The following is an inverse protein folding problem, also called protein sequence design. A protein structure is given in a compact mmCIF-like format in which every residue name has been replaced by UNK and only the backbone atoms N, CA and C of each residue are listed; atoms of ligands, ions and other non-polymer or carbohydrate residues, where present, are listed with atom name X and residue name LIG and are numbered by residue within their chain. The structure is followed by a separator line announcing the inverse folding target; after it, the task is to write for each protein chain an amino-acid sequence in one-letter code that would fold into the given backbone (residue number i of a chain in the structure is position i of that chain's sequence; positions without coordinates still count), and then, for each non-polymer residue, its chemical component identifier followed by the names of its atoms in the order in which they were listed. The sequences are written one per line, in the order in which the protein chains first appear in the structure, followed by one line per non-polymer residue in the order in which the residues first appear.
data_IF_567291630538
#
_entry.id   IF_567291630538
#
_cell.length_a   1.000
_cell.length_b   1.000
_cell.length_c   1.000
_cell.angle_alpha   90.00
_cell.angle_beta   90.00
_cell.angle_gamma   90.00
#
_symmetry.space_group_name_H-M   'P 1'
#
loop_
_entity.id
_entity.type
_entity.pdbx_description
1 polymer ?
#
# COMPACT_ATOMS: atom_id res chain seq x y z
N UNK A 1 17.26 0.48 -4.18
CA UNK A 1 17.52 1.65 -3.66
C UNK A 1 17.00 2.62 -4.75
N UNK A 2 15.79 3.27 -4.76
CA UNK A 2 15.41 4.62 -5.32
C UNK A 2 15.98 5.72 -4.31
N UNK A 3 16.51 6.34 -5.25
CA UNK A 3 17.87 7.16 -4.45
C UNK A 3 16.26 8.21 -3.29
N UNK A 4 17.27 8.26 -2.40
CA UNK A 4 16.17 9.52 -1.57
C UNK A 4 15.95 10.71 -2.10
N UNK A 5 16.37 11.02 -3.39
CA UNK A 5 16.64 12.36 -4.41
C UNK A 5 15.67 11.96 -4.99
N UNK A 6 14.66 11.46 -5.24
CA UNK A 6 13.50 11.31 -5.89
C UNK A 6 12.15 11.65 -4.97
N UNK A 7 11.96 11.32 -3.70
CA UNK A 7 11.51 11.53 -2.85
C UNK A 7 11.37 12.79 -2.54
N UNK A 8 12.42 13.66 -2.47
CA UNK A 8 12.98 15.12 -2.15
C UNK A 8 12.31 15.31 -3.40
N UNK A 9 12.39 15.64 -4.52
CA UNK A 9 12.44 16.76 -6.09
C UNK A 9 10.42 16.44 -5.92
N UNK A 10 9.70 15.71 -5.64
CA UNK A 10 8.34 15.94 -6.05
C UNK A 10 7.74 16.80 -4.75
N UNK A 11 7.94 16.55 -3.49
CA UNK A 11 8.00 18.02 -2.71
C UNK A 11 8.35 19.19 -2.60
N UNK A 12 10.12 19.44 -3.04
CA UNK A 12 10.69 19.98 -3.31
C UNK A 12 9.56 21.17 -4.23
N UNK A 13 9.46 20.30 -5.57
CA UNK A 13 8.12 21.00 -6.52
C UNK A 13 7.12 21.73 -5.82
N UNK A 14 6.55 21.07 -5.30
CA UNK A 14 5.16 21.36 -4.71
C UNK A 14 5.28 22.43 -3.58
N UNK A 15 6.85 22.59 -2.74
CA UNK A 15 7.13 23.68 -2.05
C UNK A 15 7.22 24.74 -3.03
N UNK A 16 7.76 24.70 -4.02
CA UNK A 16 8.27 25.51 -4.96
C UNK A 16 7.13 26.63 -5.16
N UNK A 17 6.14 26.14 -5.44
CA UNK A 17 4.47 26.45 -5.53
C UNK A 17 3.55 27.21 -4.33
N UNK A 18 4.79 27.28 -3.02
CA UNK A 18 4.28 28.26 -2.22
C UNK A 18 3.66 29.44 -2.32
N UNK A 19 3.16 30.25 -2.18
CA UNK A 19 2.56 31.50 -2.40
C UNK A 19 3.03 32.82 -1.16
N UNK A 20 3.71 33.54 -1.83
CA UNK A 20 3.24 35.12 -1.03
C UNK A 20 2.27 35.56 -0.93
N UNK A 21 1.90 36.56 0.25
CA UNK A 21 0.55 36.95 0.39
C UNK A 21 -0.65 36.94 1.53
N UNK A 22 -1.24 37.28 1.52
CA UNK A 22 -2.10 38.15 2.99
C UNK A 22 -2.70 36.14 3.21
N UNK A 23 -3.30 35.66 2.62
CA UNK A 23 -3.98 34.12 2.29
C UNK A 23 -2.78 33.14 3.07
N UNK A 24 -1.87 33.55 2.42
CA UNK A 24 -0.69 32.52 2.37
C UNK A 24 -0.05 32.65 4.36
N UNK A 25 -0.04 34.17 4.60
CA UNK A 25 0.51 34.53 5.94
C UNK A 25 -0.55 34.34 6.83
N UNK A 26 -1.34 33.93 6.49
CA UNK A 26 -2.55 33.95 7.91
C UNK A 26 -3.12 32.06 8.22
N UNK A 27 -2.68 31.88 6.56
CA UNK A 27 -2.56 30.16 6.66
C UNK A 27 -1.78 29.66 7.09
N UNK A 28 -0.68 30.04 7.20
CA UNK A 28 1.11 29.86 8.31
C UNK A 28 1.02 30.21 9.68
N UNK A 29 0.16 31.03 9.96
CA UNK A 29 -0.27 31.49 11.62
C UNK A 29 -1.08 30.86 12.08
N UNK A 30 -2.17 30.14 11.65
CA UNK A 30 -3.06 29.64 12.31
C UNK A 30 -2.72 27.93 11.98
N UNK A 31 -1.56 27.03 11.34
CA UNK A 31 -1.32 26.04 11.07
C UNK A 31 -2.01 25.10 11.94
N UNK A 32 -2.64 23.82 12.12
CA UNK A 32 -2.72 23.57 13.20
C UNK A 32 -1.31 22.56 13.70
N UNK A 33 -1.36 22.33 15.07
CA UNK A 33 -0.45 21.73 15.39
C UNK A 33 -0.87 20.52 15.42
N UNK A 34 -0.52 19.33 14.70
CA UNK A 34 -0.55 18.12 14.73
C UNK A 34 0.41 16.92 15.67
N UNK A 35 -1.04 16.67 16.67
CA UNK A 35 -0.26 15.72 17.52
C UNK A 35 0.03 14.17 16.77
N UNK A 36 1.46 13.70 16.77
CA UNK A 36 1.46 12.05 16.41
C UNK A 36 2.11 11.19 17.44
N UNK A 37 1.37 10.16 17.07
CA UNK A 37 1.75 8.96 18.02
C UNK A 37 3.43 9.02 17.87
N UNK A 38 4.50 8.26 18.95
CA UNK A 38 5.48 7.95 18.79
C UNK A 38 6.19 6.93 17.96
N UNK A 39 5.23 6.06 17.73
CA UNK A 39 5.44 4.63 16.71
C UNK A 39 4.44 5.24 15.60
N UNK A 40 4.26 6.52 14.63
CA UNK A 40 3.35 6.43 13.83
C UNK A 40 4.77 6.57 12.55
N UNK A 41 5.08 5.66 11.61
CA UNK A 41 5.65 5.23 10.24
C UNK A 41 4.87 6.80 9.34
N UNK A 42 3.87 7.47 9.35
CA UNK A 42 3.43 8.33 8.64
C UNK A 42 3.08 9.69 9.21
N UNK A 43 4.45 10.33 8.99
CA UNK A 43 3.90 11.89 9.01
C UNK A 43 3.52 12.57 7.95
N UNK A 44 2.55 13.71 8.58
CA UNK A 44 1.98 14.59 7.03
C UNK A 44 3.34 15.19 6.25
N UNK A 45 3.26 14.91 4.95
CA UNK A 45 3.96 16.12 4.24
C UNK A 45 3.50 16.89 3.22
N UNK A 46 2.20 17.40 3.45
CA UNK A 46 1.54 18.35 2.92
C UNK A 46 0.25 18.95 3.49
N UNK A 47 0.21 20.17 3.42
CA UNK A 47 -0.61 20.82 3.72
C UNK A 47 -1.23 21.68 2.98
N UNK A 48 -2.63 21.99 2.27
CA UNK A 48 -3.35 22.72 1.18
C UNK A 48 -3.92 23.40 2.00
N UNK A 49 -4.25 25.01 1.87
CA UNK A 49 -5.06 25.79 2.69
C UNK A 49 -6.32 26.10 1.60
N UNK A 50 -7.16 26.46 2.08
CA UNK A 50 -8.17 27.82 1.60
C UNK A 50 -9.18 28.43 2.43
N UNK A 51 -8.68 29.91 2.54
CA UNK A 51 -9.79 31.01 3.08
C UNK A 51 -10.85 30.97 2.48
N UNK A 52 -11.84 30.90 3.56
CA UNK A 52 -13.11 31.47 2.97
C UNK A 52 -13.19 32.27 4.25
N UNK A 53 -13.78 33.34 3.38
CA UNK A 53 -14.07 35.20 3.64
C UNK A 53 -15.78 35.36 3.71
N UNK A 54 -16.23 33.91 2.75
CA UNK A 54 -17.90 33.79 2.93
C UNK A 54 -18.07 32.04 2.73
N UNK A 55 -19.42 32.12 3.26
CA UNK A 55 -20.03 30.51 3.04
C UNK A 55 -19.59 29.82 1.72
N UNK A 56 -18.60 28.65 1.43
CA UNK A 56 -18.91 27.90 0.05
C UNK A 56 -18.86 26.58 0.61
N UNK A 57 -18.60 26.22 -0.51
CA UNK A 57 -18.68 24.52 -1.11
C UNK A 57 -17.32 24.16 -0.62
N UNK A 58 -16.55 23.60 0.47
CA UNK A 58 -14.68 23.04 0.22
C UNK A 58 -14.64 22.75 -0.69
N UNK A 59 -13.70 23.22 -1.41
CA UNK A 59 -13.02 22.34 -2.75
C UNK A 59 -12.37 21.39 -2.58
N UNK A 60 -12.28 20.62 -1.20
CA UNK A 60 -11.62 19.35 -0.55
C UNK A 60 -12.28 18.41 -0.16
N UNK A 61 -13.47 18.90 -0.08
CA UNK A 61 -14.13 17.74 0.90
C UNK A 61 -15.80 18.04 0.47
N UNK A 62 -16.88 17.10 0.99
CA UNK A 62 -18.38 17.42 0.86
C UNK A 62 -18.70 18.38 1.43
N UNK A 63 -18.19 18.77 2.61
CA UNK A 63 -18.53 20.03 3.56
C UNK A 63 -18.75 21.13 2.94
N UNK A 64 -20.09 21.72 3.01
CA UNK A 64 -20.41 23.16 3.29
C UNK A 64 -19.16 24.21 4.53
N UNK A 65 -18.57 24.84 4.14
CA UNK A 65 -18.06 25.76 5.49
C UNK A 65 -18.23 27.46 5.52
N UNK A 66 -18.87 27.99 6.64
CA UNK A 66 -19.76 29.01 7.01
C UNK A 66 -19.08 29.90 7.94
N UNK A 67 -18.70 31.07 7.79
CA UNK A 67 -17.69 31.86 8.82
C UNK A 67 -18.90 32.31 10.01
N UNK A 68 -18.42 32.22 11.20
CA UNK A 68 -19.14 32.46 12.50
C UNK A 68 -19.38 33.57 12.36
N UNK A 69 -20.29 34.02 12.25
CA UNK A 69 -21.45 35.49 12.73
C UNK A 69 -21.51 36.10 10.97
N UNK A 70 -21.40 35.11 9.90
CA UNK A 70 -21.58 35.54 8.68
C UNK A 70 -20.47 36.41 8.31
N UNK A 71 -20.58 37.42 7.70
CA UNK A 71 -20.40 38.55 6.59
C UNK A 71 -19.60 39.48 8.12
N UNK A 72 -19.84 39.46 8.94
CA UNK A 72 -19.78 40.43 10.42
C UNK A 72 -18.62 39.26 11.27
N UNK A 73 -18.52 38.09 11.01
CA UNK A 73 -16.94 36.79 11.79
C UNK A 73 -15.66 36.83 10.43
N UNK A 74 -14.66 36.68 11.79
CA UNK A 74 -13.34 36.45 10.84
C UNK A 74 -13.43 35.38 10.00
N UNK A 75 -12.77 35.20 9.13
CA UNK A 75 -12.66 33.84 7.76
C UNK A 75 -12.53 32.43 8.61
N UNK A 76 -12.61 31.67 7.59
CA UNK A 76 -12.54 29.88 8.17
C UNK A 76 -11.29 29.86 7.07
N UNK A 77 -10.24 28.90 8.20
CA UNK A 77 -9.34 28.33 7.46
C UNK A 77 -9.35 26.79 7.21
N UNK A 78 -9.72 26.46 5.74
CA UNK A 78 -9.10 24.95 5.84
C UNK A 78 -8.23 24.94 5.68
N UNK A 79 -7.22 23.22 5.78
CA UNK A 79 -6.59 22.49 5.87
C UNK A 79 -6.66 21.70 5.45
N UNK A 80 -6.50 21.11 4.23
CA UNK A 80 -6.44 19.56 3.68
C UNK A 80 -5.18 19.33 4.05
N UNK A 81 -5.09 18.06 4.70
CA UNK A 81 -3.74 17.31 5.23
C UNK A 81 -3.08 15.98 4.20
N UNK A 82 -1.66 16.00 3.78
CA UNK A 82 -1.96 14.73 2.38
C UNK A 82 -0.88 14.34 3.76
N UNK A 83 -1.40 12.68 3.59
CA UNK A 83 0.06 11.54 3.99
C UNK A 83 -0.07 10.98 2.61
N UNK A 84 1.02 10.03 2.72
CA UNK A 84 1.88 9.20 1.64
C UNK A 84 0.54 7.68 1.81
N UNK A 85 0.52 7.62 3.17
CA UNK A 85 0.19 6.30 3.63
C UNK A 85 -0.71 6.60 4.66
N UNK A 86 -1.85 5.78 5.31
CA UNK A 86 -2.66 5.02 5.90
C UNK A 86 -2.11 3.70 6.11
N UNK A 87 -2.36 3.39 7.55
CA UNK A 87 -2.01 1.80 8.00
C UNK A 87 -2.18 0.61 6.82
N UNK A 88 -4.09 0.87 6.44
CA UNK A 88 -4.94 0.17 5.87
C UNK A 88 -4.87 0.62 4.44
N UNK A 89 -4.41 1.90 4.09
CA UNK A 89 -4.63 2.17 2.57
C UNK A 89 -3.18 3.21 1.93
N UNK A 90 -3.29 2.95 1.07
CA UNK A 90 -2.16 3.93 0.68
C UNK A 90 -2.60 5.39 0.69
N UNK A 91 -1.83 6.16 0.84
CA UNK A 91 -2.51 7.96 0.99
C UNK A 91 -3.55 8.10 1.72
N UNK A 92 -3.52 9.20 2.20
CA UNK A 92 -5.17 9.28 3.21
C UNK A 92 -4.99 11.46 2.61
N UNK A 93 -6.25 11.76 3.03
CA UNK A 93 -6.57 13.13 2.75
C UNK A 93 -7.49 13.55 3.86
N UNK A 94 -7.07 14.31 5.48
CA UNK A 94 -7.92 14.38 6.55
C UNK A 94 -7.75 16.03 6.43
N UNK A 95 -8.81 16.53 7.24
CA UNK A 95 -8.95 17.75 7.25
C UNK A 95 -9.03 18.71 8.17
N UNK A 96 -8.81 20.01 8.75
CA UNK A 96 -9.16 20.75 9.63
C UNK A 96 -9.10 22.12 9.43
N UNK A 97 -10.64 22.56 10.06
CA UNK A 97 -10.82 23.99 9.61
C UNK A 97 -10.57 24.64 11.37
N UNK A 98 -10.21 26.04 10.89
CA UNK A 98 -9.90 27.15 12.07
C UNK A 98 -10.90 28.10 11.84
N UNK A 99 -11.74 28.25 12.28
CA UNK A 99 -12.49 29.60 12.01
C UNK A 99 -11.95 30.97 13.43
N UNK A 100 -12.16 31.87 12.91
CA UNK A 100 -11.50 32.79 13.30
C UNK A 100 -12.14 33.87 13.62
N UNK A 101 -12.32 35.10 14.40
CA UNK A 101 -13.01 36.27 14.86
C UNK A 101 -12.91 37.34 13.66
N UNK A 102 -13.31 38.48 14.13
CA UNK A 102 -12.63 39.42 12.93
C UNK A 102 -11.44 40.09 13.46
N UNK A 103 -10.81 39.74 15.18
CA UNK A 103 -9.39 40.26 15.59
C UNK A 103 -8.84 38.97 14.92
N UNK A 104 -8.86 38.05 14.21
CA UNK A 104 -8.15 36.62 13.85
C UNK A 104 -7.55 35.73 14.86
N UNK A 105 -8.86 35.70 15.90
CA UNK A 105 -8.51 34.75 16.78
C UNK A 105 -9.00 33.55 16.90
N UNK A 106 -8.33 32.31 16.99
CA UNK A 106 -9.67 30.96 16.79
C UNK A 106 -10.14 31.06 17.84
N UNK A 107 -11.59 31.02 17.31
CA UNK A 107 -12.92 30.66 18.24
C UNK A 107 -13.36 29.29 18.51
N UNK A 108 -13.11 28.68 17.08
CA UNK A 108 -14.09 27.43 16.77
C UNK A 108 -12.80 26.32 16.30
N UNK A 109 -12.59 24.90 16.55
CA UNK A 109 -11.88 24.00 15.54
C UNK A 109 -12.55 22.88 15.09
N UNK A 110 -12.99 22.80 13.63
CA UNK A 110 -13.45 21.52 13.61
C UNK A 110 -12.04 20.23 12.89
N UNK A 111 -12.20 19.56 12.91
CA UNK A 111 -11.65 18.30 12.03
C UNK A 111 -12.47 17.17 11.54
N UNK A 112 -11.71 16.97 10.57
CA UNK A 112 -12.71 15.42 9.93
C UNK A 112 -12.12 14.18 10.97
N UNK A 113 -13.10 13.18 10.58
CA UNK A 113 -12.75 12.00 11.38
C UNK A 113 -13.64 10.78 11.15
N UNK A 114 -12.99 9.84 10.10
CA UNK A 114 -14.13 8.85 9.20
C UNK A 114 -14.94 9.04 8.85
N UNK A 115 -14.80 10.25 7.93
CA UNK A 115 -15.63 10.80 7.10
C UNK A 115 -17.00 11.72 7.48
N UNK A 116 -16.66 12.30 9.01
CA UNK A 116 -17.47 13.29 9.55
C UNK A 116 -16.60 14.34 9.88
N UNK A 117 -17.13 15.62 10.34
CA UNK A 117 -16.92 16.75 10.83
C UNK A 117 -17.19 16.48 12.07
N UNK A 118 -16.23 16.72 12.84
CA UNK A 118 -16.10 16.73 14.92
C UNK A 118 -15.69 17.95 15.19
N UNK A 119 -16.29 18.77 16.07
CA UNK A 119 -15.93 19.86 16.94
C UNK A 119 -14.58 19.23 17.61
N UNK A 120 -13.64 20.18 17.64
CA UNK A 120 -12.41 19.74 18.30
C UNK A 120 -12.30 20.38 19.52
N UNK A 121 -13.55 20.15 20.94
CA UNK A 121 -13.25 20.55 22.23
C UNK A 121 -13.21 19.36 22.83
N UNK A 122 -12.18 19.89 24.00
CA UNK A 122 -12.34 18.89 24.96
C UNK A 122 -13.30 18.76 25.93
N UNK A 123 -13.38 17.80 27.22
CA UNK A 123 -14.31 17.95 28.21
C UNK A 123 -14.66 18.84 28.88
N UNK A 124 -13.85 20.43 28.81
CA UNK A 124 -14.46 21.34 29.25
C UNK A 124 -15.12 22.16 28.52
N UNK A 125 -15.36 22.03 27.07
CA UNK A 125 -15.87 23.08 26.36
C UNK A 125 -14.71 23.67 25.45
N UNK A 126 -13.90 23.59 25.27
CA UNK A 126 -12.53 24.46 24.95
C UNK A 126 -11.36 23.56 24.20
N UNK A 127 -11.27 24.02 22.88
CA UNK A 127 -9.76 23.62 21.68
C UNK A 127 -8.92 23.60 22.66
N UNK A 128 -7.87 22.63 22.63
CA UNK A 128 -6.55 22.95 22.92
C UNK A 128 -5.56 24.18 21.84
N UNK A 129 -5.06 24.86 22.28
CA UNK A 129 -3.97 25.25 21.61
C UNK A 129 -2.29 25.51 22.21
N UNK A 130 -1.64 26.06 20.98
CA UNK A 130 -0.16 26.24 21.68
C UNK A 130 0.08 27.16 20.41
N UNK A 131 0.42 28.71 21.36
CA UNK A 131 0.58 30.19 20.80
C UNK A 131 -0.02 30.33 19.36
N UNK A 132 -1.34 30.19 20.06
CA UNK A 132 -2.34 30.53 19.38
C UNK A 132 -2.78 29.41 17.66
N UNK A 133 -2.35 28.57 17.77
CA UNK A 133 -2.38 27.47 16.82
C UNK A 133 -3.63 26.06 17.82
N UNK A 134 -4.41 25.79 16.73
CA UNK A 134 -4.97 24.61 17.12
C UNK A 134 -4.18 23.07 17.27
N UNK A 135 -4.37 22.22 18.47
CA UNK A 135 -3.51 21.05 18.54
C UNK A 135 -4.96 20.49 18.26
N UNK A 136 -5.04 19.28 17.28
CA UNK A 136 -5.63 18.21 16.92
C UNK A 136 -4.09 17.02 17.42
N UNK A 137 -5.03 15.82 17.49
CA UNK A 137 -4.33 14.46 17.73
C UNK A 137 -4.57 13.67 16.62
N UNK A 138 -3.96 13.45 16.24
CA UNK A 138 -4.00 12.06 14.57
C UNK A 138 -4.17 10.42 14.96
N UNK A 139 -5.19 10.00 14.57
CA UNK A 139 -5.54 8.94 15.01
C UNK A 139 -4.21 7.93 14.09
N UNK A 140 -3.62 7.19 15.20
CA UNK A 140 -2.66 6.38 14.87
C UNK A 140 -2.54 5.60 13.74
N UNK A 141 -1.85 5.74 12.49
CA UNK A 141 -2.21 4.69 11.64
C UNK A 141 -3.05 5.14 10.65
N UNK A 142 -4.42 6.03 11.39
CA UNK A 142 -5.68 6.02 10.17
C UNK A 142 -5.84 7.62 10.15
N UNK A 143 -5.36 8.52 10.93
CA UNK A 143 -5.14 10.11 10.58
C UNK A 143 -6.15 10.87 11.07
N UNK A 144 -7.62 10.28 11.33
CA UNK A 144 -8.78 10.72 12.11
C UNK A 144 -8.36 11.78 13.26
N UNK A 145 -9.15 12.92 13.05
CA UNK A 145 -8.90 13.69 14.11
C UNK A 145 -9.07 13.16 15.36
N UNK A 146 -8.49 14.20 16.80
CA UNK A 146 -8.87 14.20 18.01
C UNK A 146 -8.69 15.48 18.31
N UNK A 147 -9.65 16.06 19.87
CA UNK A 147 -9.24 16.84 20.37
C UNK A 147 -8.24 16.97 21.29
N UNK A 148 -8.09 15.61 22.15
CA UNK A 148 -7.60 14.99 22.96
C UNK A 148 -7.14 13.79 22.86
N UNK A 149 -5.61 13.23 23.24
CA UNK A 149 -4.90 11.96 23.02
C UNK A 149 -5.76 11.23 24.05
N UNK A 150 -6.22 11.38 25.50
CA UNK A 150 -6.38 10.82 26.32
C UNK A 150 -7.71 10.23 25.75
N UNK A 151 -8.72 10.78 25.39
CA UNK A 151 -10.19 10.19 24.61
C UNK A 151 -9.97 9.51 23.66
N UNK A 152 -9.07 10.18 22.45
CA UNK A 152 -8.67 8.93 21.60
C UNK A 152 -7.93 7.28 21.90
N UNK A 153 -7.63 7.84 22.98
CA UNK A 153 -6.95 6.49 23.86
C UNK A 153 -7.73 5.36 24.42
N UNK A 154 -9.31 6.09 24.96
CA UNK A 154 -10.46 5.54 25.95
C UNK A 154 -11.01 4.69 24.69
N UNK A 155 -11.45 6.41 23.35
CA UNK A 155 -12.93 5.18 22.22
C UNK A 155 -11.91 4.94 21.56
N UNK A 156 -10.96 4.60 21.37
CA UNK A 156 -10.13 4.46 20.20
C UNK A 156 -9.34 3.02 20.49
N UNK A 157 -8.68 2.74 21.75
CA UNK A 157 -7.61 2.34 22.43
C UNK A 157 -7.97 0.53 22.48
N UNK A 158 -8.98 0.51 22.04
CA UNK A 158 -9.17 -1.17 21.92
C UNK A 158 -8.96 -1.63 20.70
N UNK A 159 -8.98 -1.11 19.64
CA UNK A 159 -9.38 -1.40 18.29
C UNK A 159 -8.08 -1.11 17.55
N UNK A 160 -7.53 -0.33 17.52
CA UNK A 160 -6.17 0.27 17.18
C UNK A 160 -5.42 -0.53 17.38
N UNK A 161 -4.77 -1.29 18.23
CA UNK A 161 -3.51 -1.92 18.08
C UNK A 161 -3.92 -3.29 16.83
N UNK A 162 -4.84 -3.91 16.98
CA UNK A 162 -5.96 -4.58 15.47
C UNK A 162 -5.54 -4.08 14.48
N UNK A 163 -6.02 -2.62 14.06
CA UNK A 163 -5.78 -2.23 12.73
C UNK A 163 -4.45 -2.04 12.15
N UNK A 164 -3.49 -1.47 13.32
CA UNK A 164 -2.30 -1.12 12.95
C UNK A 164 -1.54 -1.82 12.91
N UNK A 165 -1.81 -3.21 13.42
CA UNK A 165 -1.14 -4.50 13.25
C UNK A 165 -1.73 -5.56 12.59
N UNK A 166 -2.52 -6.91 13.12
CA UNK A 166 -2.65 -7.62 12.41
C UNK A 166 -4.10 -7.29 11.21
N UNK A 167 -4.74 -6.45 11.36
CA UNK A 167 -5.17 -5.83 10.14
C UNK A 167 -5.17 -4.81 9.27
N UNK A 168 -3.51 -4.68 9.29
CA UNK A 168 -2.86 -3.52 8.57
C UNK A 168 -2.87 -4.23 7.10
N UNK A 169 -2.91 -3.00 6.44
CA UNK A 169 -3.45 -3.48 4.64
C UNK A 169 -4.32 -3.68 4.28
N UNK A 170 -5.27 -3.41 4.95
CA UNK A 170 -7.01 -4.19 4.63
C UNK A 170 -7.22 -3.93 3.35
N UNK A 171 -6.98 -2.54 2.33
CA UNK A 171 -7.64 -2.02 1.46
C UNK A 171 -6.43 -2.34 0.05
N UNK A 172 -5.29 -2.05 0.68
CA UNK A 172 -4.14 -1.64 -0.55
C UNK A 172 -4.22 -0.17 -0.92
N UNK A 173 -4.68 0.45 -2.50
CA UNK A 173 -4.71 1.57 -3.14
C UNK A 173 -6.29 2.07 -2.51
N UNK A 174 -6.12 3.29 -1.82
CA UNK A 174 -7.22 3.90 -1.67
C UNK A 174 -8.27 4.17 -2.91
N UNK A 175 -9.34 3.36 -3.38
CA UNK A 175 -9.91 3.76 -4.45
C UNK A 175 -11.29 4.83 -4.48
N UNK A 176 -12.16 4.86 -3.18
CA UNK A 176 -13.35 5.67 -2.42
C UNK A 176 -12.98 7.23 -2.73
N UNK A 177 -12.26 7.77 -3.43
CA UNK A 177 -11.75 9.28 -4.01
C UNK A 177 -12.16 9.70 -5.43
N UNK A 178 -11.95 11.09 -5.24
CA UNK A 178 -12.02 11.79 -6.45
C UNK A 178 -11.41 11.36 -7.22
N UNK A 179 -9.92 11.21 -7.21
CA UNK A 179 -8.81 10.91 -8.18
C UNK A 179 -8.80 10.02 -9.50
N UNK A 180 -9.46 8.34 -8.48
CA UNK A 180 -9.75 7.27 -8.48
C UNK A 180 -10.83 7.06 -9.72
N UNK A 181 -12.23 8.00 -8.78
CA UNK A 181 -13.73 8.31 -9.58
C UNK A 181 -13.13 9.09 -11.09
N UNK A 182 -12.58 10.23 -11.42
CA UNK A 182 -12.14 11.15 -12.31
C UNK A 182 -11.24 10.10 -13.06
N UNK A 183 -10.53 9.06 -12.70
CA UNK A 183 -9.71 8.27 -13.55
C UNK A 183 -8.03 8.51 -13.77
N UNK A 184 -8.20 9.77 -13.03
CA UNK A 184 -6.75 10.67 -12.79
C UNK A 184 -5.82 9.47 -12.09
N UNK A 185 -6.24 8.38 -11.30
CA UNK A 185 -5.36 7.47 -11.09
C UNK A 185 -5.96 6.32 -11.04
N UNK A 186 -5.24 5.40 -11.74
CA UNK A 186 -6.04 3.91 -12.06
C UNK A 186 -5.55 2.76 -11.68
N UNK A 187 -5.36 2.59 -10.07
CA UNK A 187 -4.20 1.33 -9.47
C UNK A 187 -4.71 0.13 -10.37
N UNK A 188 -3.73 -0.79 -10.38
CA UNK A 188 -3.61 -2.45 -10.49
C UNK A 188 -3.67 -3.15 -9.87
N UNK A 189 -4.47 -4.14 -10.03
CA UNK A 189 -3.90 -5.26 -8.69
C UNK A 189 -2.51 -5.65 -8.12
N UNK A 190 -1.64 -5.42 -9.10
CA UNK A 190 0.15 -5.60 -8.51
C UNK A 190 0.07 -4.24 -7.47
N UNK A 191 -0.44 -2.83 -7.83
CA UNK A 191 -0.31 -1.43 -7.14
C UNK A 191 -1.01 -2.09 -5.92
N UNK A 192 -1.97 -2.80 -5.71
CA UNK A 192 -2.86 -3.06 -4.29
C UNK A 192 -1.93 -4.04 -3.60
N UNK A 193 -1.58 -5.06 -4.49
CA UNK A 193 -0.65 -5.98 -3.73
C UNK A 193 0.85 -5.82 -3.02
N UNK A 194 1.15 -4.64 -3.62
CA UNK A 194 2.27 -3.75 -2.76
C UNK A 194 2.23 -3.09 -2.21
N UNK A 195 1.51 -2.16 -2.09
CA UNK A 195 0.96 -1.26 -0.82
C UNK A 195 0.48 -2.02 0.18
N UNK A 196 -0.14 -3.58 0.08
CA UNK A 196 -0.49 -4.38 0.95
C UNK A 196 0.60 -4.71 1.88
N UNK A 197 1.87 -5.04 0.90
CA UNK A 197 2.86 -6.19 1.31
C UNK A 197 4.01 -4.28 2.24
N UNK A 198 3.82 -3.16 2.00
CA UNK A 198 4.31 -1.76 2.28
C UNK A 198 3.27 -1.93 4.11
N UNK A 199 2.50 -1.79 3.77
CA UNK A 199 1.83 -1.43 5.25
C UNK A 199 2.15 -2.33 5.99
N UNK A 200 1.97 -4.05 5.82
CA UNK A 200 2.20 -4.91 6.85
C UNK A 200 3.83 -5.04 7.32
N UNK A 201 4.46 -4.55 6.08
CA UNK A 201 5.68 -4.62 7.12
C UNK A 201 6.17 -2.93 7.88
N UNK A 202 5.08 -2.27 7.57
CA UNK A 202 5.02 -0.88 8.54
C UNK A 202 4.07 -1.36 9.78
N UNK A 203 3.90 -2.46 10.40
CA UNK A 203 2.85 -2.52 11.48
C UNK A 203 3.57 -2.21 12.23
N UNK A 204 2.56 -1.58 12.92
CA UNK A 204 3.42 -1.18 14.49
C UNK A 204 2.25 -1.15 15.81
N UNK A 205 2.65 -0.86 16.65
CA UNK A 205 1.86 -1.05 18.40
C UNK A 205 1.73 0.37 18.28
N UNK A 206 0.52 1.01 18.60
CA UNK A 206 0.00 2.72 19.05
C UNK A 206 0.79 2.80 20.69
N UNK A 207 1.75 4.23 21.01
CA UNK A 207 2.03 4.50 22.08
C UNK A 207 0.86 5.15 22.80
N UNK A 208 -0.01 5.78 22.99
CA UNK A 208 -0.59 7.17 23.03
C UNK A 208 0.39 7.82 23.40
N UNK A 209 1.65 8.23 22.80
CA UNK A 209 2.65 9.61 23.34
C UNK A 209 2.57 10.03 22.08
N UNK A 210 2.59 11.57 22.57
CA UNK A 210 2.08 12.11 20.95
C UNK A 210 3.52 13.52 21.09
N UNK A 211 3.94 13.09 20.31
CA UNK A 211 4.72 14.79 19.85
C UNK A 211 4.62 15.48 18.58
N UNK A 212 4.36 16.58 18.61
CA UNK A 212 4.08 17.76 17.63
C UNK A 212 4.78 17.26 16.35
N UNK A 213 4.19 16.72 14.92
CA UNK A 213 4.83 16.78 13.57
C UNK A 213 6.18 18.38 13.58
N UNK A 214 6.80 17.76 12.82
CA UNK A 214 7.61 18.99 12.36
C UNK A 214 7.11 19.69 11.58
N UNK A 215 6.65 20.95 11.75
CA UNK A 215 5.92 21.85 10.69
C UNK A 215 6.84 22.00 9.54
N UNK A 216 8.24 22.40 9.63
CA UNK A 216 8.97 22.56 8.69
C UNK A 216 9.25 21.32 7.50
N UNK A 217 8.28 20.29 7.53
CA UNK A 217 9.04 19.06 7.02
C UNK A 217 7.53 19.19 6.01
N UNK A 218 6.40 20.07 6.44
CA UNK A 218 5.41 20.10 5.47
C UNK A 218 5.17 21.32 5.04
N UNK A 219 4.94 20.71 3.65
CA UNK A 219 4.21 22.02 2.44
C UNK A 219 3.31 22.39 2.48
N UNK A 220 3.12 24.21 2.84
CA UNK A 220 2.10 24.75 3.00
C UNK A 220 2.12 25.30 1.93
N UNK A 221 0.79 25.21 1.01
CA UNK A 221 0.48 25.06 -0.44
C UNK A 221 -1.03 25.77 -0.47
N UNK A 222 -0.98 26.41 -1.32
CA UNK A 222 -2.57 26.74 -1.45
C UNK A 222 -3.28 25.35 -1.93
N UNK A 223 -4.68 25.30 -1.79
CA UNK A 223 -5.50 23.82 -2.12
C UNK A 223 -5.24 23.60 -3.66
N UNK A 224 -5.04 24.26 -4.38
CA UNK A 224 -5.09 23.90 -6.02
C UNK A 224 -4.25 23.39 -6.79
N UNK A 225 -3.14 24.24 -5.87
CA UNK A 225 -1.05 23.29 -5.94
C UNK A 225 -1.20 21.87 -5.53
N UNK A 226 -1.86 21.64 -4.47
CA UNK A 226 -1.60 20.24 -3.88
C UNK A 226 -2.62 19.36 -4.75
N UNK A 227 -4.26 19.80 -4.70
CA UNK A 227 -4.96 19.30 -5.80
C UNK A 227 -4.66 18.67 -7.09
N UNK A 228 -3.62 19.43 -7.63
CA UNK A 228 -2.72 18.84 -9.08
C UNK A 228 -1.53 17.79 -8.55
N UNK A 229 -1.39 18.10 -7.67
CA UNK A 229 -0.10 16.90 -7.23
C UNK A 229 -0.16 15.57 -7.12
N UNK A 230 -1.34 15.79 -6.24
CA UNK A 230 -1.76 14.79 -5.62
C UNK A 230 -1.73 13.60 -6.57
N UNK A 231 -2.84 13.63 -7.95
CA UNK A 231 -2.93 12.08 -8.86
C UNK A 231 -0.95 11.93 -8.86
N UNK A 232 -0.15 12.53 -9.27
CA UNK A 232 1.26 12.32 -9.79
C UNK A 232 1.62 11.75 -8.38
N UNK A 233 1.72 12.16 -7.57
CA UNK A 233 2.35 12.11 -6.46
C UNK A 233 2.13 10.44 -5.95
N UNK A 234 0.49 9.60 -6.22
CA UNK A 234 -0.04 8.39 -5.87
C UNK A 234 0.73 7.97 -7.14
N UNK A 235 0.85 7.96 -8.11
CA UNK A 235 1.55 7.15 -9.34
C UNK A 235 2.85 7.02 -8.94
N UNK A 236 3.43 7.80 -8.37
CA UNK A 236 5.17 7.68 -8.00
C UNK A 236 5.08 7.05 -6.95
N UNK A 237 4.43 7.09 -5.94
CA UNK A 237 4.28 5.95 -5.00
C UNK A 237 4.21 4.50 -5.39
N UNK A 238 3.15 4.21 -6.55
CA UNK A 238 3.21 3.08 -6.96
C UNK A 238 3.84 2.66 -8.15
N UNK A 239 4.66 3.40 -8.52
CA UNK A 239 5.99 3.38 -9.45
C UNK A 239 7.03 3.22 -8.33
N UNK A 240 7.21 3.49 -7.28
CA UNK A 240 8.53 3.56 -6.70
C UNK A 240 8.00 2.04 -5.65
N UNK A 241 7.02 1.77 -5.10
CA UNK A 241 6.84 0.32 -4.47
C UNK A 241 7.02 -0.48 -5.70
N UNK A 242 7.15 -0.98 -6.94
CA UNK A 242 7.20 -1.79 -7.77
C UNK A 242 8.83 -1.98 -8.25
N UNK A 243 9.71 -1.17 -7.91
CA UNK A 243 10.91 -0.77 -8.22
C UNK A 243 11.15 -1.39 -6.84
N UNK A 244 11.23 -0.73 -5.23
CA UNK A 244 11.65 -1.15 -4.25
C UNK A 244 11.51 -2.27 -3.31
N UNK A 245 10.07 -2.43 -3.71
CA UNK A 245 9.40 -3.74 -2.77
C UNK A 245 9.59 -4.89 -3.17
N UNK A 246 10.73 -5.97 -2.58
CA UNK A 246 10.98 -7.15 -3.00
C UNK A 246 9.67 -7.90 -3.18
N UNK A 247 9.12 -8.53 -3.94
CA UNK A 247 8.29 -9.16 -4.40
C UNK A 247 8.42 -10.53 -5.28
N UNK A 248 7.77 -11.14 -5.19
CA UNK A 248 7.69 -12.25 -6.35
C UNK A 248 6.34 -11.51 -7.62
N UNK A 249 7.35 -11.41 -8.83
CA UNK A 249 6.50 -11.13 -9.92
C UNK A 249 5.70 -11.69 -10.98
N UNK A 250 6.66 -12.60 -10.82
CA UNK A 250 6.45 -14.18 -12.07
C UNK A 250 6.57 -15.65 -11.34
N UNK A 251 5.66 -15.97 -11.55
CA UNK A 251 5.03 -17.52 -11.19
C UNK A 251 5.44 -18.21 -12.51
N UNK A 252 6.48 -19.40 -12.49
CA UNK A 252 6.53 -20.74 -13.77
C UNK A 252 5.33 -21.84 -13.12
N UNK A 253 4.50 -22.23 -13.81
CA UNK A 253 3.90 -23.45 -13.52
C UNK A 253 4.48 -24.16 -14.60
N UNK A 254 5.29 -25.54 -13.95
CA UNK A 254 5.62 -26.99 -14.72
C UNK A 254 4.36 -27.48 -15.01
N UNK A 255 3.80 -27.66 -16.58
CA UNK A 255 2.56 -28.60 -16.92
C UNK A 255 2.77 -29.73 -17.37
N UNK A 256 4.50 -29.94 -16.94
CA UNK A 256 4.50 -31.70 -17.31
C UNK A 256 3.66 -32.69 -16.76
N UNK A 257 3.59 -34.07 -17.20
CA UNK A 257 2.96 -34.84 -16.47
C UNK A 257 3.88 -35.44 -15.08
N UNK A 258 5.12 -35.66 -15.48
CA UNK A 258 6.30 -36.03 -15.23
C UNK A 258 6.85 -34.80 -14.09
N UNK A 259 6.55 -33.61 -13.87
CA UNK A 259 7.11 -32.15 -13.19
C UNK A 259 6.45 -32.38 -11.85
N UNK A 260 5.55 -33.41 -10.97
CA UNK A 260 5.64 -32.71 -9.66
C UNK A 260 4.48 -32.05 -9.29
N UNK A 261 4.54 -30.82 -9.63
CA UNK A 261 3.27 -29.44 -9.23
C UNK A 261 2.10 -29.62 -10.92
N UNK A 262 1.81 -31.09 -11.14
CA UNK A 262 0.71 -31.06 -12.26
C UNK A 262 -0.83 -30.85 -11.15
N UNK A 263 -0.28 -29.14 -11.81
CA UNK A 263 -2.35 -28.81 -12.05
C UNK A 263 -3.37 -29.79 -12.29
N UNK A 264 -2.90 -30.97 -13.25
CA UNK A 264 -3.38 -32.44 -13.33
C UNK A 264 -3.26 -33.42 -12.56
N UNK A 265 -4.13 -34.32 -12.20
CA UNK A 265 -3.97 -35.62 -11.73
C UNK A 265 -4.80 -36.68 -12.77
N UNK A 266 -3.65 -37.38 -13.33
CA UNK A 266 -4.84 -38.24 -14.49
C UNK A 266 -5.48 -37.47 -15.46
N UNK A 267 -6.83 -37.98 -15.98
CA UNK A 267 -7.42 -37.37 -16.65
C UNK A 267 -7.93 -35.56 -16.21
N UNK A 268 -8.08 -35.25 -15.09
CA UNK A 268 -8.43 -34.75 -14.36
C UNK A 268 -7.75 -33.35 -13.50
N UNK A 269 -8.46 -31.75 -13.13
CA UNK A 269 -7.77 -30.89 -13.13
C UNK A 269 -7.57 -31.25 -11.54
N UNK A 270 -6.53 -30.95 -10.54
CA UNK A 270 -6.64 -31.00 -9.34
C UNK A 270 -7.74 -29.62 -8.85
N UNK A 271 -8.72 -30.28 -7.58
CA UNK A 271 -9.48 -29.41 -7.24
C UNK A 271 -8.95 -28.04 -6.89
N UNK A 272 -9.34 -27.18 -7.09
CA UNK A 272 -8.86 -26.09 -6.35
C UNK A 272 -8.13 -24.70 -7.37
N UNK A 273 -7.57 -25.16 -8.56
CA UNK A 273 -6.46 -24.66 -9.42
C UNK A 273 -7.16 -23.64 -10.04
N UNK A 274 -8.46 -23.93 -10.63
CA UNK A 274 -8.76 -22.87 -10.88
C UNK A 274 -8.76 -21.07 -9.98
N UNK A 275 -9.48 -21.36 -8.68
CA UNK A 275 -9.33 -20.84 -7.75
C UNK A 275 -8.40 -19.99 -7.18
N UNK A 276 -6.95 -20.83 -7.48
CA UNK A 276 -5.82 -20.48 -7.18
C UNK A 276 -5.22 -19.77 -8.39
N UNK A 277 -5.70 -19.83 -9.78
CA UNK A 277 -5.03 -19.26 -10.83
C UNK A 277 -5.66 -17.55 -10.86
N UNK A 278 -6.66 -17.81 -10.62
CA UNK A 278 -8.16 -16.46 -10.66
C UNK A 278 -7.11 -15.72 -9.20
N UNK A 279 -7.11 -15.88 -8.16
CA UNK A 279 -6.20 -15.05 -7.13
C UNK A 279 -5.20 -15.01 -7.77
N UNK A 280 -4.28 -15.70 -8.29
CA UNK A 280 -3.02 -15.22 -8.90
C UNK A 280 -3.03 -14.27 -10.09
N UNK A 281 -4.01 -13.92 -10.62
CA UNK A 281 -4.27 -12.61 -12.10
C UNK A 281 -5.13 -11.71 -11.16
N UNK A 282 -5.83 -12.13 -10.48
CA UNK A 282 -6.37 -10.87 -9.33
C UNK A 282 -5.55 -10.28 -8.81
N UNK A 283 -4.60 -11.23 -8.42
CA UNK A 283 -3.11 -10.06 -7.67
C UNK A 283 -2.22 -9.49 -8.45
N UNK A 284 -2.34 -10.07 -9.39
CA UNK A 284 -1.27 -9.15 -10.88
C UNK A 284 -0.17 -10.13 -10.79
N UNK A 285 0.32 -11.09 -10.44
CA UNK A 285 0.97 -12.12 -11.06
C UNK A 285 1.54 -12.07 -12.85
N UNK A 286 2.51 -12.57 -12.89
CA UNK A 286 3.17 -12.54 -14.37
C UNK A 286 2.59 -14.39 -14.39
N UNK A 287 1.81 -15.17 -14.92
CA UNK A 287 1.72 -16.43 -14.78
C UNK A 287 2.45 -16.97 -16.34
N UNK A 288 3.42 -17.47 -16.09
CA UNK A 288 4.52 -18.78 -17.05
C UNK A 288 3.59 -20.40 -17.13
N UNK A 289 3.01 -20.42 -17.95
CA UNK A 289 3.08 -22.18 -18.51
C UNK A 289 4.29 -22.62 -18.93
N UNK A 290 5.02 -23.70 -18.72
CA UNK A 290 5.89 -24.54 -18.99
C UNK A 290 5.59 -25.77 -19.29
N UNK A 291 5.69 -26.12 -21.02
CA UNK A 291 5.44 -27.26 -21.05
C UNK A 291 6.04 -27.87 -22.61
N UNK A 292 5.93 -28.70 -22.94
CA UNK A 292 6.16 -29.74 -24.23
C UNK A 292 4.85 -29.31 -25.67
N UNK A 293 5.90 -29.66 -26.43
CA UNK A 293 4.77 -29.83 -27.51
C UNK A 293 4.16 -31.09 -27.86
N UNK A 294 3.82 -31.69 -27.16
CA UNK A 294 3.16 -32.77 -27.15
C UNK A 294 0.99 -32.21 -26.24
N UNK A 295 0.46 -31.66 -27.78
CA UNK A 295 -0.53 -31.17 -27.57
C UNK A 295 -1.46 -32.31 -26.88
N UNK A 296 -1.61 -33.26 -26.10
CA UNK A 296 -1.85 -34.17 -25.63
C UNK A 296 -2.28 -34.18 -24.06
N UNK A 297 -1.74 -33.96 -23.15
CA UNK A 297 -1.58 -33.96 -22.03
C UNK A 297 -1.94 -32.92 -20.97
N UNK A 298 -1.43 -31.59 -20.84
CA UNK A 298 -1.82 -30.62 -20.31
C UNK A 298 -2.40 -29.60 -20.93
N UNK A 299 -1.55 -28.93 -21.79
CA UNK A 299 -2.17 -27.82 -22.26
C UNK A 299 -3.45 -27.99 -23.25
N UNK A 300 -4.08 -29.13 -23.42
CA UNK A 300 -5.28 -29.50 -23.96
C UNK A 300 -6.18 -29.77 -23.11
N UNK A 301 -6.42 -30.77 -21.47
CA UNK A 301 -7.20 -30.21 -20.60
C UNK A 301 -7.42 -28.98 -19.92
N UNK A 302 -6.16 -28.12 -19.73
CA UNK A 302 -5.88 -26.63 -19.60
C UNK A 302 -7.38 -25.84 -20.51
N UNK A 303 -6.89 -26.09 -21.51
CA UNK A 303 -7.82 -25.67 -22.60
C UNK A 303 -9.45 -25.92 -22.39
N UNK A 304 -9.37 -27.11 -22.51
CA UNK A 304 -11.01 -27.69 -22.14
C UNK A 304 -11.67 -26.89 -20.86
N UNK A 305 -10.94 -27.20 -19.96
CA UNK A 305 -11.10 -26.46 -18.59
C UNK A 305 -11.42 -24.73 -18.92
N UNK A 306 -10.69 -24.25 -19.74
CA UNK A 306 -11.13 -22.92 -20.14
C UNK A 306 -10.09 -22.33 -19.18
N UNK A 307 -9.02 -22.78 -18.71
CA UNK A 307 -8.29 -22.06 -18.11
C UNK A 307 -6.77 -21.58 -18.82
N UNK A 308 -6.65 -21.57 -20.26
CA UNK A 308 -5.55 -20.63 -20.42
C UNK A 308 -5.48 -19.19 -20.77
N UNK A 309 -6.47 -18.50 -20.56
CA UNK A 309 -6.94 -17.29 -20.43
C UNK A 309 -5.83 -16.85 -19.07
N UNK A 310 -5.68 -17.68 -18.02
CA UNK A 310 -5.18 -17.12 -16.93
C UNK A 310 -3.55 -17.12 -16.75
N UNK A 311 -2.76 -17.49 -18.16
CA UNK A 311 -1.33 -17.34 -18.07
C UNK A 311 -1.01 -16.35 -19.47
N UNK A 312 -0.34 -15.55 -18.89
CA UNK A 312 0.38 -14.47 -19.37
C UNK A 312 1.19 -14.91 -20.97
N UNK A 313 2.13 -15.69 -20.35
CA UNK A 313 2.88 -16.45 -21.48
C UNK A 313 2.61 -18.06 -21.51
N UNK A 314 2.97 -18.76 -23.08
CA UNK A 314 3.89 -20.33 -22.97
C UNK A 314 4.58 -20.69 -23.14
N UNK A 315 5.64 -20.97 -22.92
CA UNK A 315 6.80 -21.44 -23.10
C UNK A 315 7.15 -22.99 -23.48
N UNK A 316 7.82 -23.45 -24.42
CA UNK A 316 8.05 -24.36 -24.56
C UNK A 316 9.37 -24.73 -23.89
N UNK A 317 9.58 -25.32 -23.44
CA UNK A 317 10.66 -26.16 -22.69
C UNK A 317 11.34 -27.00 -24.24
N UNK A 318 12.58 -26.92 -24.44
CA UNK A 318 12.97 -27.92 -25.30
C UNK A 318 12.96 -30.05 -25.00
N UNK A 319 12.93 -30.25 -26.11
CA UNK A 319 12.81 -31.94 -25.62
C UNK A 319 14.24 -32.75 -25.10
N UNK A 320 14.78 -31.69 -24.34
CA UNK A 320 15.80 -32.43 -23.56
C UNK A 320 15.48 -31.85 -21.48
N UNK A 321 14.56 -32.95 -21.21
CA UNK A 321 14.32 -32.39 -20.06
C UNK A 321 15.99 -32.05 -19.15
N UNK A 322 15.32 -30.73 -18.44
CA UNK A 322 16.36 -30.42 -17.87
C UNK A 322 17.08 -29.16 -18.22
N UNK A 323 17.26 -28.12 -18.69
CA UNK A 323 17.82 -26.76 -18.29
C UNK A 323 16.74 -25.93 -18.20
N UNK A 324 16.20 -25.17 -17.23
CA UNK A 324 15.81 -23.48 -17.48
C UNK A 324 16.94 -22.84 -17.36
N UNK A 325 17.26 -22.03 -18.22
CA UNK A 325 18.26 -21.31 -18.62
C UNK A 325 17.94 -20.06 -18.13
N UNK A 326 18.65 -19.00 -17.68
CA UNK A 326 18.77 -17.49 -18.23
C UNK A 326 17.76 -16.91 -18.88
N UNK A 327 18.15 -17.41 -20.12
CA UNK A 327 17.65 -17.04 -21.36
C UNK A 327 16.03 -17.22 -21.65
N UNK A 328 15.83 -18.18 -20.98
CA UNK A 328 14.53 -18.91 -21.12
C UNK A 328 13.56 -17.77 -20.37
N UNK A 329 14.01 -16.87 -19.23
CA UNK A 329 13.45 -16.48 -18.19
C UNK A 329 13.01 -14.83 -18.73
N UNK A 330 14.06 -14.31 -19.98
CA UNK A 330 13.81 -13.39 -20.11
C UNK A 330 13.90 -11.99 -19.76
N UNK A 331 14.67 -11.96 -17.71
CA UNK A 331 15.01 -11.09 -17.20
C UNK A 331 14.06 -11.32 -15.99
N UNK A 332 13.28 -12.11 -15.68
CA UNK A 332 12.73 -12.84 -14.93
C UNK A 332 13.53 -13.82 -13.88
N UNK A 333 14.68 -13.78 -13.72
CA UNK A 333 15.44 -14.59 -13.12
C UNK A 333 15.37 -13.84 -12.06
N UNK A 334 16.12 -14.68 -10.66
CA UNK A 334 16.49 -14.49 -9.46
C UNK A 334 15.48 -14.61 -8.09
N UNK A 335 15.64 -13.87 -7.29
CA UNK A 335 14.59 -14.01 -6.24
C UNK A 335 13.18 -13.68 -6.14
N UNK A 336 12.85 -12.81 -7.30
CA UNK A 336 11.51 -12.13 -7.64
C UNK A 336 11.01 -13.43 -8.77
N UNK A 337 10.97 -14.20 -8.92
CA UNK A 337 10.51 -15.41 -9.51
C UNK A 337 10.38 -16.95 -8.72
N UNK A 338 8.81 -17.64 -8.56
CA UNK A 338 9.22 -18.93 -8.45
C UNK A 338 8.65 -20.10 -9.30
N UNK A 339 9.05 -20.92 -9.00
CA UNK A 339 8.72 -22.06 -10.03
C UNK A 339 7.40 -23.08 -8.94
N UNK A 340 6.95 -23.53 -9.84
CA UNK A 340 5.41 -24.25 -9.23
C UNK A 340 5.71 -25.58 -9.90
N UNK A 341 6.46 -26.62 -9.35
CA UNK A 341 6.55 -28.28 -9.79
C UNK A 341 8.23 -28.07 -10.25
N UNK A 342 8.10 -28.62 -11.73
CA UNK A 342 9.25 -29.41 -11.92
C UNK A 342 9.63 -30.88 -11.55
N UNK A 343 10.16 -31.39 -12.64
CA UNK A 343 11.33 -32.56 -12.41
C UNK A 343 12.16 -32.11 -11.61
N UNK A 344 12.87 -33.39 -11.23
CA UNK A 344 14.03 -33.31 -10.27
C UNK A 344 15.40 -31.72 -11.02
N UNK A 345 15.95 -32.12 -11.89
CA UNK A 345 16.71 -31.37 -12.56
C UNK A 345 16.36 -29.96 -12.53
N UNK A 346 14.80 -29.66 -13.04
CA UNK A 346 14.24 -28.57 -13.21
C UNK A 346 14.26 -27.76 -11.86
N UNK A 347 13.72 -28.38 -10.76
CA UNK A 347 14.18 -27.46 -9.16
C UNK A 347 15.31 -27.32 -9.40
N UNK A 348 16.59 -28.06 -9.41
CA UNK A 348 17.70 -28.05 -9.84
C UNK A 348 18.33 -26.51 -10.49
N UNK A 349 17.71 -26.46 -11.51
CA UNK A 349 18.12 -25.18 -12.58
C UNK A 349 17.46 -24.26 -12.01
N UNK A 350 16.52 -24.20 -11.58
CA UNK A 350 15.53 -23.00 -10.95
C UNK A 350 16.53 -22.28 -9.78
N UNK A 351 16.49 -23.17 -8.62
CA UNK A 351 17.54 -23.06 -7.57
C UNK A 351 19.13 -22.27 -8.14
N UNK A 352 19.72 -22.81 -8.63
CA UNK A 352 20.91 -22.82 -9.47
C UNK A 352 20.88 -20.87 -9.98
N UNK A 353 19.60 -20.47 -10.19
CA UNK A 353 19.17 -19.78 -10.62
C UNK A 353 18.98 -18.70 -9.92
N UNK A 354 18.34 -18.70 -8.69
CA UNK A 354 17.81 -18.18 -7.30
C UNK A 354 16.34 -18.49 -7.37
N UNK A 355 16.08 -18.49 -7.77
CA UNK A 355 14.32 -18.68 -8.06
C UNK A 355 13.82 -19.75 -6.99
N UNK A 356 12.51 -19.24 -6.16
CA UNK A 356 11.83 -20.10 -5.17
C UNK A 356 11.43 -21.34 -6.02
N UNK A 357 11.65 -22.48 -5.24
CA UNK A 357 10.45 -23.66 -5.41
C UNK A 357 9.20 -24.16 -4.49
N UNK A 358 8.63 -24.59 -5.29
CA UNK A 358 7.14 -24.84 -4.73
C UNK A 358 6.86 -26.29 -4.88
N UNK A 359 6.18 -27.31 -4.24
CA UNK A 359 5.53 -28.12 -4.91
C UNK A 359 4.45 -29.08 -4.21
N UNK A 360 3.05 -28.82 -4.75
CA UNK A 360 1.97 -29.47 -5.01
C UNK A 360 2.11 -30.83 -4.61
N UNK A 361 1.56 -31.31 -3.34
CA UNK A 361 1.96 -32.72 -3.05
C UNK A 361 0.13 -33.25 -2.21
N UNK A 362 -0.31 -33.76 -3.91
CA UNK A 362 -1.76 -33.86 -3.82
C UNK A 362 -1.63 -35.49 -3.95
N UNK A 363 -1.10 -36.26 -4.68
CA UNK A 363 -1.23 -37.82 -5.18
C UNK A 363 0.68 -38.65 -5.16
N UNK A 364 1.12 -37.67 -4.87
CA UNK A 364 2.58 -38.67 -4.76
C UNK A 364 3.06 -39.19 -3.08
N UNK A 365 2.71 -40.35 -3.33
CA UNK A 365 3.87 -41.33 -2.32
C UNK A 365 5.31 -40.86 -3.10
N UNK A 366 6.19 -39.54 -2.60
CA UNK A 366 7.36 -38.97 -3.02
C UNK A 366 8.54 -39.68 -2.46
N UNK A 367 8.90 -40.78 -3.22
CA UNK A 367 10.05 -41.59 -2.87
C UNK A 367 11.26 -40.34 -1.85
N UNK A 368 12.16 -40.96 -1.29
CA UNK A 368 13.09 -40.00 -0.70
C UNK A 368 13.88 -39.22 -1.97
N UNK A 369 13.65 -38.15 -2.40
CA UNK A 369 14.49 -37.35 -2.92
C UNK A 369 15.82 -36.54 -2.00
N UNK A 370 16.95 -36.62 -2.89
CA UNK A 370 18.07 -35.81 -2.49
C UNK A 370 17.68 -34.32 -2.05
N UNK A 371 18.00 -33.93 -1.51
CA UNK A 371 17.94 -32.17 -0.92
C UNK A 371 18.52 -31.13 -1.97
N UNK A 372 19.48 -31.43 -2.57
CA UNK A 372 19.83 -30.53 -3.58
C UNK A 372 18.79 -31.06 -4.73
N UNK A 373 17.68 -31.38 -4.66
CA UNK A 373 17.07 -31.54 -5.89
C UNK A 373 15.49 -31.96 -4.83
N UNK A 374 15.47 -31.19 -4.12
CA UNK A 374 13.56 -31.36 -3.87
C UNK A 374 13.48 -30.08 -3.66
N UNK A 375 12.47 -29.11 -4.10
CA UNK A 375 11.37 -28.09 -3.29
C UNK A 375 11.96 -27.86 -2.05
N UNK A 376 11.60 -26.13 -2.64
CA UNK A 376 12.05 -25.72 -1.02
C UNK A 376 11.01 -25.68 -0.04
N UNK A 377 9.57 -25.51 -0.96
CA UNK A 377 8.46 -25.59 -0.35
C UNK A 377 7.53 -26.57 -0.40
N UNK A 378 7.04 -27.34 0.11
CA UNK A 378 6.05 -27.73 -0.40
C UNK A 378 4.56 -27.89 0.71
N UNK A 379 3.10 -28.02 -0.49
CA UNK A 379 2.02 -27.62 0.55
C UNK A 379 0.97 -28.80 -0.54
N UNK A 380 -0.03 -28.74 0.45
CA UNK A 380 -1.36 -29.71 0.25
C UNK A 380 -2.53 -29.78 -0.71
N UNK A 381 -2.52 -28.00 -0.66
CA UNK A 381 -3.74 -27.73 -1.37
C UNK A 381 -3.59 -26.09 -2.05
N UNK A 382 -3.92 -26.28 -3.49
CA UNK A 382 -4.10 -25.08 -4.12
C UNK A 382 -4.23 -23.81 -3.35
N UNK A 383 -5.31 -23.95 -2.74
CA UNK A 383 -5.21 -22.35 -1.41
C UNK A 383 -3.81 -22.03 -0.60
N UNK A 384 -3.14 -23.73 -0.14
CA UNK A 384 -1.99 -23.27 0.47
C UNK A 384 -0.91 -22.86 -0.05
N UNK A 385 -1.00 -22.89 -1.20
CA UNK A 385 -0.10 -21.76 -2.26
C UNK A 385 0.11 -20.36 -2.10
N UNK A 386 -1.01 -19.71 -2.25
CA UNK A 386 -1.37 -18.68 -1.59
C UNK A 386 -1.05 -18.29 -0.47
N UNK A 387 -0.78 -18.86 0.46
CA UNK A 387 -0.53 -18.35 2.17
C UNK A 387 0.98 -18.40 1.60
N UNK A 388 1.57 -19.28 1.27
CA UNK A 388 2.78 -19.98 0.86
C UNK A 388 3.46 -18.33 0.41
N UNK A 389 3.28 -17.81 -0.83
CA UNK A 389 3.60 -16.77 -1.65
C UNK A 389 3.07 -15.58 -0.73
N UNK A 390 2.38 -15.25 0.07
CA UNK A 390 2.26 -14.33 0.95
C UNK A 390 3.45 -14.21 2.31
N UNK A 391 3.73 -15.17 2.86
CA UNK A 391 4.70 -15.32 3.93
C UNK A 391 5.89 -15.32 3.03
N UNK A 392 6.22 -16.08 1.86
CA UNK A 392 7.65 -15.43 1.16
C UNK A 392 7.67 -14.11 0.90
N UNK A 393 6.44 -13.47 0.59
CA UNK A 393 6.53 -11.87 0.06
C UNK A 393 7.40 -11.32 1.30
N UNK A 394 6.45 -11.12 2.50
CA UNK A 394 6.57 -10.98 3.78
C UNK A 394 7.87 -11.05 4.38
N UNK A 395 8.79 -11.88 4.07
CA UNK A 395 9.89 -12.77 4.56
C UNK A 395 10.90 -11.89 3.89
N UNK A 396 10.51 -11.88 2.55
CA UNK A 396 11.37 -10.94 1.59
C UNK A 396 11.26 -9.53 2.30
N UNK A 397 9.99 -8.81 2.38
CA UNK A 397 10.16 -7.93 2.61
C UNK A 397 10.92 -7.58 4.16
N UNK A 398 10.71 -8.12 5.19
CA UNK A 398 11.44 -8.00 6.56
C UNK A 398 12.79 -8.60 6.24
N UNK A 399 13.44 -9.30 5.62
CA UNK A 399 14.71 -9.65 5.31
C UNK A 399 15.44 -8.25 4.94
N UNK A 400 14.95 -7.46 3.92
CA UNK A 400 15.40 -6.39 3.20
C UNK A 400 15.59 -5.11 4.25
N UNK A 401 14.75 -5.32 5.52
CA UNK A 401 14.63 -4.08 5.99
C UNK A 401 16.19 -4.68 7.46
N UNK A 402 16.38 -5.63 7.90
CA UNK A 402 17.23 -6.35 8.53
C UNK A 402 18.37 -5.66 7.68
N UNK A 403 18.40 -6.10 7.12
CA UNK A 403 20.01 -5.58 6.02
C UNK A 403 20.59 -4.11 5.93
N UNK A 404 18.96 -3.15 5.94
CA UNK A 404 19.14 -1.93 5.78
C UNK A 404 19.67 -1.31 7.25
N UNK A 405 18.72 -1.62 8.02
CA UNK A 405 19.01 -1.23 9.61
C UNK A 405 20.48 -1.71 10.04
N UNK A 406 21.23 -2.64 9.91
CA UNK A 406 22.72 -3.18 10.01
C UNK A 406 23.45 -2.30 9.23
N UNK A 407 22.69 -1.46 7.99
CA UNK A 407 23.98 -0.25 7.37
C UNK A 407 24.02 1.17 7.69
N UNK A 408 22.73 1.27 8.41
CA UNK A 408 22.98 2.29 9.05
C UNK A 408 22.75 2.62 10.26
N UNK A 409 23.64 1.60 11.47
CA UNK A 409 24.15 1.32 12.81
C UNK A 409 25.63 1.34 12.50
#
# INVERSE_FOLDING_TARGET
MTSPTRLSSHLEDLRATAQAGSHADLARLHMPVIMLDEAEPYPPLAMGYTVFEDAGQSPSSKFQVVPQGGAMGGPVIEYAIWYDWDIQHMYDLEHVWVYLDAGGQPVRVDASRHGNRITMEARDGRFQSRENRAVVYSEAGKHAHWADGDEMRREAGAYLPAMCGDLAAFEGVHLGNQYCESGKVTPKATDHRLAKLQMKADAFRPTYRFYPANDELIALVPWPALDTWIPDRVKHLMEDLRHRMPQIRTIFIDGTEDGGASLISGPALVPGVRGMLQRLRGAGYWIVLLGDESAASAAGLLKAAGLQDFFDEHRQIGASPFAFEAADLGGHAGSSALLLGGTQDTVKSARALGLHTAELVWTRNVPSVPSDAAPEHRFETPIDFLTLLKSLEEQMAGTARTQVAVRSA
#
